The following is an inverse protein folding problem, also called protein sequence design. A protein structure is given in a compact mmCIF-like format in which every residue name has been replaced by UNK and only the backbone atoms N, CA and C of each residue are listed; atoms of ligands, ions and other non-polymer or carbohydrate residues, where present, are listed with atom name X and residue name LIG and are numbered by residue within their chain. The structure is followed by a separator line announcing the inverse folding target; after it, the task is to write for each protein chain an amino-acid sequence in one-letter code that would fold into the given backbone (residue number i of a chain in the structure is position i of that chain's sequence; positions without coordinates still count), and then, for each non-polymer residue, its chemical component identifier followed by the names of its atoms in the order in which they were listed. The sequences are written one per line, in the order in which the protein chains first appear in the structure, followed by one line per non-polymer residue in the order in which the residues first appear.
data_IF_409078131654
#
_entry.id   IF_409078131654
#
_cell.length_a   1.000
_cell.length_b   1.000
_cell.length_c   1.000
_cell.angle_alpha   90.00
_cell.angle_beta   90.00
_cell.angle_gamma   90.00
#
_symmetry.space_group_name_H-M   'P 1'
#
loop_
_entity.id
_entity.type
_entity.pdbx_description
1 polymer ?
#
# COMPACT_ATOMS: atom_id res chain seq x y z
N UNK A 1 9.99 -19.27 -4.18
CA UNK A 1 11.11 -18.79 -3.21
C UNK A 1 12.45 -18.28 -3.54
N UNK A 2 13.11 -19.07 -4.01
CA UNK A 2 14.87 -18.91 -3.92
C UNK A 2 15.25 -18.32 -5.48
N UNK A 3 14.03 -18.19 -6.25
CA UNK A 3 14.63 -17.12 -7.27
C UNK A 3 14.36 -15.08 -6.96
N UNK A 4 13.16 -15.02 -5.89
CA UNK A 4 12.68 -13.88 -5.57
C UNK A 4 13.96 -13.63 -4.58
N UNK A 5 14.38 -14.70 -3.59
CA UNK A 5 15.73 -14.09 -3.01
C UNK A 5 16.99 -14.16 -3.72
N UNK A 6 17.02 -14.57 -4.84
CA UNK A 6 18.03 -14.14 -5.68
C UNK A 6 18.67 -12.68 -6.43
N UNK A 7 17.16 -12.30 -7.34
CA UNK A 7 17.05 -11.16 -7.66
C UNK A 7 17.00 -10.16 -6.06
N UNK A 8 16.46 -10.32 -5.41
CA UNK A 8 16.79 -9.08 -4.34
C UNK A 8 18.31 -8.92 -3.78
N UNK A 9 19.01 -10.44 -3.55
CA UNK A 9 20.44 -9.77 -3.35
C UNK A 9 21.48 -9.65 -4.44
N UNK A 10 21.00 -9.54 -5.65
CA UNK A 10 21.45 -9.26 -6.89
C UNK A 10 21.45 -7.82 -6.89
N UNK A 11 20.08 -7.49 -6.53
CA UNK A 11 19.86 -6.38 -6.54
C UNK A 11 20.72 -5.27 -5.58
N UNK A 12 20.89 -5.66 -4.44
CA UNK A 12 21.78 -5.61 -2.90
C UNK A 12 22.91 -5.67 -3.77
N UNK A 13 23.47 -6.38 -3.98
CA UNK A 13 25.15 -6.16 -5.10
C UNK A 13 25.57 -5.35 -6.26
N UNK A 14 24.51 -4.99 -6.62
CA UNK A 14 24.43 -4.47 -7.88
C UNK A 14 24.91 -2.86 -7.56
N UNK A 15 24.39 -2.66 -5.91
CA UNK A 15 23.51 -1.25 -5.13
C UNK A 15 23.03 -0.48 -5.99
N UNK A 16 22.23 -0.92 -6.47
CA UNK A 16 20.70 -0.49 -7.41
C UNK A 16 19.59 0.50 -6.91
N UNK A 17 20.05 0.50 -5.24
CA UNK A 17 18.46 1.76 -4.25
C UNK A 17 19.75 2.76 -4.63
N UNK A 18 20.99 3.09 -5.91
CA UNK A 18 20.96 4.45 -5.59
C UNK A 18 20.17 4.96 -6.72
N UNK A 19 20.12 4.20 -7.55
CA UNK A 19 19.13 4.51 -8.92
C UNK A 19 17.39 4.57 -8.95
N UNK A 20 16.92 4.26 -7.84
CA UNK A 20 15.52 4.33 -7.19
C UNK A 20 15.23 5.41 -6.44
N UNK A 21 13.79 6.21 -7.07
CA UNK A 21 12.82 6.57 -6.09
C UNK A 21 12.29 6.15 -5.05
N UNK A 22 11.54 4.87 -5.29
CA UNK A 22 10.66 4.19 -4.47
C UNK A 22 10.90 2.40 -4.80
N UNK A 23 9.94 1.98 -3.81
CA UNK A 23 9.57 0.72 -4.00
C UNK A 23 8.55 0.39 -3.90
N UNK A 24 7.84 -0.42 -4.76
CA UNK A 24 6.16 -0.88 -4.30
C UNK A 24 5.89 -2.06 -4.17
N UNK A 25 5.63 -2.59 -2.90
CA UNK A 25 4.76 -3.61 -2.76
C UNK A 25 3.61 -4.13 -2.96
N UNK A 26 3.19 -5.32 -3.59
CA UNK A 26 1.42 -5.20 -4.08
C UNK A 26 0.99 -7.18 -3.23
N UNK A 27 0.52 -7.58 -3.93
CA UNK A 27 0.38 -9.17 -3.99
C UNK A 27 1.38 -9.87 -3.46
N UNK A 28 0.85 -10.76 -2.21
CA UNK A 28 1.87 -11.46 -2.44
C UNK A 28 1.05 -13.16 -1.76
N UNK A 29 1.86 -14.19 -2.50
CA UNK A 29 1.44 -15.53 -2.14
C UNK A 29 2.17 -16.13 -1.27
N UNK A 30 2.40 -16.13 -0.19
CA UNK A 30 2.71 -16.95 1.02
C UNK A 30 3.92 -15.82 2.24
N UNK A 31 3.54 -16.25 3.46
CA UNK A 31 4.29 -15.24 4.73
C UNK A 31 6.12 -15.12 4.35
N UNK A 32 6.82 -16.08 3.55
CA UNK A 32 8.11 -16.17 3.72
C UNK A 32 8.20 -15.29 2.75
N UNK A 33 7.68 -14.99 1.63
CA UNK A 33 7.80 -13.76 0.77
C UNK A 33 8.23 -12.24 1.66
N UNK A 34 7.38 -12.37 2.33
CA UNK A 34 6.90 -11.21 3.50
C UNK A 34 8.23 -11.02 4.56
N UNK A 35 8.73 -11.89 4.52
CA UNK A 35 9.95 -11.52 5.63
C UNK A 35 11.31 -11.42 5.10
N UNK A 36 11.63 -11.85 3.80
CA UNK A 36 12.39 -12.10 2.76
C UNK A 36 12.27 -10.25 2.25
N UNK A 37 11.31 -9.92 1.72
CA UNK A 37 10.76 -8.70 1.38
C UNK A 37 10.85 -7.45 2.39
N UNK A 38 10.80 -7.48 3.93
CA UNK A 38 11.09 -6.72 4.69
C UNK A 38 12.74 -6.82 4.94
N UNK A 39 13.48 -7.88 5.13
CA UNK A 39 14.80 -7.94 5.35
C UNK A 39 15.58 -6.86 3.87
N UNK A 40 15.15 -7.06 3.09
CA UNK A 40 15.62 -6.23 1.42
C UNK A 40 15.22 -4.85 1.92
N UNK A 41 13.82 -4.66 2.11
CA UNK A 41 13.50 -3.12 2.20
C UNK A 41 14.13 -2.63 3.30
N UNK A 42 13.94 -3.17 4.32
CA UNK A 42 15.51 -2.73 5.91
C UNK A 42 16.89 -2.90 5.26
N UNK A 43 17.47 -3.07 4.82
CA UNK A 43 18.97 -2.66 4.21
C UNK A 43 18.81 -2.09 2.83
N UNK A 44 17.78 -1.68 2.19
CA UNK A 44 17.37 -0.78 0.77
C UNK A 44 17.43 0.44 1.74
N UNK A 45 16.67 1.00 2.62
CA UNK A 45 16.57 2.13 3.57
C UNK A 45 17.28 2.80 4.29
N UNK A 46 18.22 1.39 4.75
CA UNK A 46 19.81 1.79 5.29
C UNK A 46 20.40 2.32 4.63
N UNK A 47 20.56 1.62 3.36
CA UNK A 47 21.62 1.85 2.85
C UNK A 47 21.21 3.57 2.03
N UNK A 48 19.71 4.14 1.52
CA UNK A 48 19.63 5.21 0.92
C UNK A 48 18.24 5.31 1.54
N UNK A 49 17.82 5.82 2.79
CA UNK A 49 16.89 6.89 3.58
C UNK A 49 15.91 7.81 2.71
N UNK A 50 16.48 7.98 1.49
CA UNK A 50 15.38 8.97 0.43
C UNK A 50 14.21 7.83 0.04
N UNK A 51 14.45 6.79 -0.09
CA UNK A 51 13.79 5.69 -1.16
C UNK A 51 12.32 6.02 -0.39
N UNK A 52 11.37 6.28 -0.98
CA UNK A 52 9.83 5.99 -0.77
C UNK A 52 9.64 4.56 -0.56
N UNK A 53 9.07 3.91 0.28
CA UNK A 53 8.05 2.38 0.64
C UNK A 53 6.86 2.85 0.14
N UNK A 54 6.50 1.95 -0.57
CA UNK A 54 5.08 2.39 -0.78
C UNK A 54 4.46 0.54 -0.85
N UNK A 55 3.50 0.37 0.15
CA UNK A 55 3.04 -0.94 0.59
C UNK A 55 1.48 -0.32 0.09
N UNK A 56 1.03 -1.11 -1.02
CA UNK A 56 -0.19 -1.72 -1.40
C UNK A 56 -0.49 -3.13 -0.57
N UNK A 57 -1.53 -3.54 0.53
CA UNK A 57 -1.45 -4.69 0.85
C UNK A 57 -2.52 -5.49 0.32
N UNK A 58 -2.32 -6.15 -0.88
CA UNK A 58 -3.63 -6.66 -1.56
C UNK A 58 -3.74 -8.37 -0.56
N UNK A 59 -4.87 -7.99 0.05
CA UNK A 59 -4.91 -9.52 0.82
C UNK A 59 -6.42 -9.46 0.46
N UNK A 60 -7.26 -8.77 -0.10
CA UNK A 60 -8.82 -8.58 -0.08
C UNK A 60 -9.72 -7.53 -0.45
N UNK A 61 -10.74 -7.94 -1.46
CA UNK A 61 -11.51 -6.79 -1.61
C UNK A 61 -13.18 -7.47 -2.04
N UNK A 62 -14.11 -6.46 -1.98
CA UNK A 62 -15.25 -6.99 -1.43
C UNK A 62 -16.17 -7.81 -0.65
N UNK A 63 -15.48 -7.79 0.31
CA UNK A 63 -15.80 -8.64 1.43
C UNK A 63 -14.92 -9.73 1.66
N UNK A 64 -14.26 -10.08 0.91
CA UNK A 64 -13.75 -10.94 0.47
C UNK A 64 -12.43 -11.21 0.77
N UNK A 65 -11.42 -12.03 1.79
CA UNK A 65 -10.00 -12.22 1.71
C UNK A 65 -9.52 -13.52 0.62
N UNK A 66 -8.50 -12.98 -0.28
CA UNK A 66 -8.09 -14.00 -1.26
C UNK A 66 -6.45 -14.54 -0.77
N UNK A 67 -6.10 -14.39 0.19
CA UNK A 67 -5.28 -14.89 0.45
C UNK A 67 -5.29 -15.36 2.45
N UNK A 68 -4.29 -16.23 2.67
CA UNK A 68 -4.01 -16.98 3.91
C UNK A 68 -4.21 -15.65 4.73
N UNK A 69 -4.38 -15.79 6.36
CA UNK A 69 -4.65 -15.19 7.29
C UNK A 69 -3.25 -14.68 7.90
N UNK A 70 -2.23 -15.89 7.70
CA UNK A 70 -0.67 -16.16 8.09
C UNK A 70 -0.31 -14.63 7.95
N UNK A 71 -0.58 -14.52 5.98
CA UNK A 71 0.05 -13.68 5.33
C UNK A 71 -0.37 -12.07 5.83
N UNK A 72 -1.32 -11.87 5.86
CA UNK A 72 -2.06 -10.71 6.57
C UNK A 72 -1.21 -10.21 7.88
N UNK A 73 -1.51 -11.25 8.58
CA UNK A 73 -0.73 -10.72 10.01
C UNK A 73 0.91 -10.40 9.84
N UNK A 74 1.50 -11.28 8.95
CA UNK A 74 3.24 -11.23 8.50
C UNK A 74 3.18 -9.38 7.65
N UNK A 75 2.09 -9.34 6.91
CA UNK A 75 2.42 -8.10 6.17
C UNK A 75 1.95 -6.60 7.56
N UNK A 76 1.16 -6.70 8.24
CA UNK A 76 0.99 -5.83 9.48
C UNK A 76 1.69 -6.13 10.46
N UNK A 77 2.80 -7.00 10.41
CA UNK A 77 3.84 -7.02 11.54
C UNK A 77 5.14 -6.31 11.27
N UNK A 78 5.52 -6.43 9.82
CA UNK A 78 7.04 -7.01 8.95
C UNK A 78 7.43 -5.29 8.20
N UNK A 79 5.80 -5.34 7.13
CA UNK A 79 6.07 -4.43 6.33
C UNK A 79 5.24 -3.25 7.08
N UNK A 80 4.35 -3.50 7.45
CA UNK A 80 3.17 -1.71 7.90
C UNK A 80 4.43 -0.98 8.26
N UNK A 81 5.12 -1.25 9.44
CA UNK A 81 5.92 -0.41 9.76
C UNK A 81 7.06 0.16 9.43
N UNK A 82 7.29 -0.53 8.05
CA UNK A 82 8.22 0.32 7.14
C UNK A 82 7.69 1.18 5.87
N UNK A 83 6.50 1.53 6.13
CA UNK A 83 5.93 1.73 5.20
C UNK A 83 5.90 3.50 4.56
N UNK A 84 6.32 3.92 4.20
CA UNK A 84 5.94 5.59 4.29
C UNK A 84 4.69 5.76 3.47
N UNK A 85 4.18 5.21 2.39
CA UNK A 85 2.62 5.28 1.77
C UNK A 85 2.20 4.11 2.11
N UNK A 86 0.71 4.30 2.42
CA UNK A 86 0.17 2.70 2.40
C UNK A 86 -1.17 3.17 1.93
N UNK A 87 -1.45 1.90 0.83
CA UNK A 87 -2.56 1.96 -0.21
C UNK A 87 -3.39 0.92 0.22
N UNK A 88 -4.55 1.12 0.88
CA UNK A 88 -5.73 0.24 1.18
C UNK A 88 -6.72 0.23 0.07
N UNK A 89 -7.72 -0.46 -0.17
CA UNK A 89 -8.89 -0.10 -0.24
C UNK A 89 -9.61 -0.48 0.76
N UNK A 90 -11.13 -0.34 0.80
CA UNK A 90 -11.66 0.41 1.71
C UNK A 90 -12.04 -0.84 2.40
N UNK A 91 -12.27 -2.18 1.83
CA UNK A 91 -12.15 -3.99 3.12
C UNK A 91 -10.63 -3.79 3.56
N UNK A 92 -9.43 -3.48 2.87
CA UNK A 92 -8.95 -3.55 3.67
C UNK A 92 -8.29 -2.92 4.95
N UNK A 93 -8.96 -1.42 4.61
CA UNK A 93 -8.37 -0.63 5.93
C UNK A 93 -9.44 -0.66 6.78
N UNK A 94 -10.79 -1.24 6.46
CA UNK A 94 -11.54 -1.65 7.45
C UNK A 94 -11.54 -2.91 8.33
N UNK A 95 -10.40 -3.86 7.37
CA UNK A 95 -9.84 -4.81 8.39
C UNK A 95 -8.53 -4.60 8.91
N UNK A 96 -7.72 -3.78 8.26
CA UNK A 96 -6.26 -3.25 8.98
C UNK A 96 -6.69 -2.14 10.37
N UNK A 97 -7.91 -1.78 10.57
CA UNK A 97 -8.13 -0.63 11.38
C UNK A 97 -9.09 -1.23 12.64
N UNK A 98 -9.82 -2.30 12.20
CA UNK A 98 -10.89 -2.45 12.42
C UNK A 98 -12.03 -2.10 12.60
N UNK A 99 -12.12 -1.14 11.79
CA UNK A 99 -13.46 0.31 11.80
C UNK A 99 -14.49 -0.03 10.32
N UNK A 100 -15.55 0.04 10.66
CA UNK A 100 -16.42 -0.34 10.00
C UNK A 100 -16.56 1.15 9.35
N UNK A 101 -16.68 1.48 7.79
CA UNK A 101 -17.10 2.32 7.07
C UNK A 101 -17.52 2.39 5.91
N UNK A 102 -18.49 3.67 6.24
CA UNK A 102 -20.13 3.61 5.03
C UNK A 102 -19.84 4.95 4.96
N UNK A 103 -18.85 5.90 5.09
CA UNK A 103 -18.73 7.40 5.11
C UNK A 103 -17.24 7.51 4.41
N UNK A 104 -16.66 8.79 3.78
CA UNK A 104 -15.57 9.31 3.80
C UNK A 104 -15.27 9.91 4.59
N UNK A 105 -15.90 10.43 5.49
CA UNK A 105 -15.71 10.77 7.16
C UNK A 105 -14.78 9.72 7.83
N UNK A 106 -15.72 8.63 8.09
CA UNK A 106 -14.82 7.38 8.76
C UNK A 106 -13.76 6.51 7.78
N UNK A 107 -14.15 7.13 6.95
CA UNK A 107 -12.65 6.23 6.17
C UNK A 107 -11.36 7.22 6.31
N UNK A 108 -11.44 8.11 6.73
CA UNK A 108 -10.76 9.74 6.72
C UNK A 108 -10.30 9.12 8.37
N UNK A 109 -11.18 9.08 9.32
CA UNK A 109 -10.78 8.45 10.79
C UNK A 109 -10.35 7.44 11.19
N UNK A 110 -10.65 6.30 10.00
CA UNK A 110 -9.70 5.27 9.92
C UNK A 110 -8.59 5.15 9.40
N UNK A 111 -8.09 6.15 8.56
CA UNK A 111 -6.82 5.96 8.36
C UNK A 111 -5.89 7.01 9.10
N UNK A 112 -6.43 7.76 9.83
CA UNK A 112 -5.62 8.52 11.55
C UNK A 112 -4.92 7.45 11.70
N UNK A 113 -5.68 6.16 11.95
CA UNK A 113 -5.11 4.72 12.97
C UNK A 113 -3.48 4.25 12.18
N UNK A 114 -3.55 4.36 10.82
CA UNK A 114 -2.11 3.64 10.23
C UNK A 114 -1.02 5.10 10.31
N UNK A 115 -1.03 6.46 10.30
CA UNK A 115 -0.46 7.66 10.54
C UNK A 115 0.00 7.33 11.17
N UNK A 116 1.08 6.35 11.64
CA UNK A 116 2.22 6.15 12.56
C UNK A 116 3.22 5.57 11.99
N UNK A 117 4.34 5.57 12.98
CA UNK A 117 5.57 5.02 12.57
C UNK A 117 6.71 5.89 11.68
N UNK A 118 6.91 5.66 10.71
CA UNK A 118 7.47 6.26 9.19
C UNK A 118 6.07 6.56 8.09
N UNK A 119 4.94 5.80 8.48
CA UNK A 119 4.28 6.25 7.83
C UNK A 119 3.54 7.98 7.70
N UNK A 120 3.49 8.70 5.98
CA UNK A 120 2.90 9.78 6.51
C UNK A 120 2.00 9.94 5.42
N UNK A 121 1.30 8.99 4.67
CA UNK A 121 0.38 8.95 3.90
C UNK A 121 -0.38 7.83 3.73
N UNK A 122 -1.88 8.07 3.43
CA UNK A 122 -2.61 6.94 3.54
C UNK A 122 -3.41 7.21 1.98
N UNK A 123 -3.31 6.02 1.73
CA UNK A 123 -4.51 6.43 -0.08
C UNK A 123 -5.27 5.25 -0.04
N UNK A 124 -6.67 5.90 0.24
CA UNK A 124 -8.08 5.14 0.25
C UNK A 124 -8.32 4.35 -1.01
N UNK A 125 -8.36 3.95 -1.63
CA UNK A 125 -9.33 3.63 -2.77
C UNK A 125 -10.65 3.24 -2.89
N UNK A 126 -11.38 3.57 -3.61
CA UNK A 126 -12.76 2.86 -4.37
C UNK A 126 -13.45 2.82 -3.17
N UNK A 127 -13.89 4.45 -1.86
CA UNK A 127 -14.75 4.42 -1.30
C UNK A 127 -15.90 4.58 -1.69
N UNK A 128 -16.97 4.17 -0.93
CA UNK A 128 -18.49 4.33 -1.88
C UNK A 128 -19.09 4.66 -0.62
N UNK A 129 -19.74 5.86 -0.73
CA UNK A 129 -20.79 6.05 -0.02
C UNK A 129 -22.44 6.66 -0.82
N UNK A 130 -22.05 6.73 -1.58
CA UNK A 130 -23.40 7.04 -2.85
C UNK A 130 -23.10 5.66 -3.47
N UNK A 131 -24.66 5.21 -4.35
CA UNK A 131 -25.26 4.48 -5.28
C UNK A 131 -23.85 4.25 -6.61
N UNK A 132 -23.80 5.23 -6.72
CA UNK A 132 -23.08 6.19 -8.27
C UNK A 132 -22.00 6.70 -8.34
N UNK A 133 -21.39 6.82 -7.13
CA UNK A 133 -20.20 7.99 -6.95
C UNK A 133 -19.43 6.92 -5.74
N UNK A 134 -18.21 6.86 -6.19
CA UNK A 134 -16.75 6.15 -5.15
C UNK A 134 -16.11 7.40 -5.54
N UNK A 135 -15.46 6.95 -4.46
CA UNK A 135 -13.67 7.98 -4.03
C UNK A 135 -12.58 7.61 -3.70
N UNK A 136 -11.38 8.12 -4.21
CA UNK A 136 -10.45 7.89 -3.79
C UNK A 136 -9.86 9.26 -2.81
N UNK A 137 -9.37 8.99 -1.85
CA UNK A 137 -8.70 9.72 -0.57
C UNK A 137 -7.32 9.69 -0.29
N UNK A 138 -6.30 10.45 -0.52
CA UNK A 138 -5.47 10.53 -0.01
C UNK A 138 -5.50 11.81 1.41
N UNK A 139 -5.28 10.92 2.52
CA UNK A 139 -4.82 11.64 3.61
C UNK A 139 -4.07 11.69 4.29
N UNK A 140 -3.37 12.53 4.88
CA UNK A 140 -2.06 13.01 5.92
C UNK A 140 -2.17 13.40 7.27
N UNK A 141 -1.68 13.41 7.89
CA UNK A 141 -1.59 13.42 10.12
C UNK A 141 -2.79 14.97 9.55
N UNK A 142 -2.20 16.35 8.69
CA UNK A 142 -3.14 17.24 8.97
C UNK A 142 -4.22 17.57 7.67
N UNK A 143 -3.98 16.58 7.08
CA UNK A 143 -4.86 17.65 5.73
C UNK A 143 -5.07 15.96 5.00
N UNK A 144 -6.62 16.52 4.23
CA UNK A 144 -6.87 15.15 3.09
C UNK A 144 -7.21 15.56 1.54
N UNK A 145 -7.06 14.81 0.41
CA UNK A 145 -7.63 15.47 -0.60
C UNK A 145 -8.73 14.22 -1.01
N UNK A 146 -9.60 14.70 -1.76
CA UNK A 146 -10.91 13.62 -1.67
C UNK A 146 -11.35 13.59 -3.68
N UNK A 147 -10.95 12.44 -4.30
CA UNK A 147 -11.33 12.29 -5.49
C UNK A 147 -12.46 11.76 -6.00
N UNK A 148 -13.50 12.68 -6.39
CA UNK A 148 -15.01 11.56 -6.47
C UNK A 148 -15.24 11.29 -7.92
N UNK A 149 -15.38 10.15 -8.71
CA UNK A 149 -15.50 9.85 -9.92
C UNK A 149 -17.04 8.78 -9.91
N UNK A 150 -17.64 8.45 -10.92
CA UNK A 150 -18.24 7.56 -11.46
C UNK A 150 -17.87 6.37 -11.30
N UNK A 151 -18.62 5.19 -10.52
CA UNK A 151 -18.41 3.94 -10.76
C UNK A 151 -18.51 3.11 -12.31
N UNK A 152 -17.85 2.75 -12.61
CA UNK A 152 -17.31 2.02 -14.08
C UNK A 152 -18.17 0.68 -14.09
N UNK A 153 -18.87 0.28 -14.86
CA UNK A 153 -19.65 -1.17 -15.07
C UNK A 153 -18.60 -2.10 -14.85
N UNK A 154 -17.09 -2.06 -15.30
CA UNK A 154 -16.23 -2.86 -15.96
C UNK A 154 -14.94 -2.83 -14.74
N UNK A 155 -14.82 -4.15 -13.54
CA UNK A 155 -13.40 -3.95 -13.10
C UNK A 155 -12.41 -4.50 -13.99
N UNK A 156 -11.39 -3.59 -13.77
CA UNK A 156 -10.21 -4.13 -14.90
C UNK A 156 -9.25 -4.84 -13.64
N UNK A 157 -9.00 -6.09 -13.54
CA UNK A 157 -7.81 -6.55 -12.79
C UNK A 157 -6.38 -5.97 -13.03
N UNK A 158 -5.80 -5.39 -11.34
CA UNK A 158 -4.36 -4.74 -11.76
C UNK A 158 -4.77 -3.14 -12.01
N UNK A 159 -5.48 -2.83 -12.23
CA UNK A 159 -5.88 -1.15 -11.78
C UNK A 159 -5.57 -0.86 -10.57
N UNK A 160 -5.60 -1.23 -9.17
CA UNK A 160 -4.64 -0.95 -8.12
C UNK A 160 -3.30 -0.77 -8.28
N UNK A 161 -2.18 -1.62 -8.78
CA UNK A 161 -0.96 -1.43 -9.08
C UNK A 161 -0.97 -0.64 -10.01
N UNK A 162 -1.61 -0.28 -10.89
CA UNK A 162 -1.26 0.28 -12.03
C UNK A 162 -1.17 1.94 -11.54
N UNK A 163 -2.33 2.27 -10.43
CA UNK A 163 -2.57 3.34 -9.65
C UNK A 163 -1.32 3.55 -8.73
N UNK A 164 -1.25 2.92 -8.08
CA UNK A 164 0.31 3.05 -7.36
C UNK A 164 1.15 3.22 -8.30
N UNK A 165 1.74 2.84 -8.95
CA UNK A 165 2.76 3.24 -9.62
C UNK A 165 2.62 4.39 -10.54
N UNK A 166 1.71 4.56 -11.21
CA UNK A 166 1.37 6.25 -11.71
C UNK A 166 1.16 6.91 -10.73
N UNK A 167 1.09 7.03 -9.25
CA UNK A 167 0.86 7.75 -8.30
C UNK A 167 2.33 8.55 -7.87
N UNK A 168 3.13 7.03 -7.64
CA UNK A 168 4.91 6.99 -7.02
C UNK A 168 5.54 7.77 -8.48
N UNK A 169 4.85 7.71 -9.62
CA UNK A 169 5.95 8.19 -11.03
C UNK A 169 5.48 9.98 -10.67
N UNK A 170 3.90 10.56 -10.39
CA UNK A 170 3.76 11.80 -10.82
C UNK A 170 4.43 12.36 -8.94
N UNK A 171 4.55 11.48 -7.95
CA UNK A 171 5.20 11.87 -6.91
C UNK A 171 7.00 12.23 -6.87
N UNK A 172 7.86 11.56 -7.80
CA UNK A 172 9.01 11.66 -8.00
C UNK A 172 9.27 12.98 -8.94
N UNK A 173 8.21 13.59 -9.53
CA UNK A 173 8.10 14.54 -10.28
C UNK A 173 7.52 16.26 -9.44
N UNK A 174 7.54 15.82 -7.87
CA UNK A 174 7.14 17.14 -7.01
C UNK A 174 5.64 17.46 -7.74
N UNK A 175 4.78 16.17 -7.88
CA UNK A 175 3.38 16.72 -7.77
C UNK A 175 2.45 16.07 -6.55
#
# INVERSE_FOLDING_TARGET
DCELENILNDFLKLKLESNIFAIQTGYLGNSNQVKKLQNFIKKVLINNNKIVYFLDPVFGDNNKIYVDEEIIKEIKKYLLPLANFIKPNKFELEYLTKTKIKTYKEAIEASHKLLKDQCEYVFVSGVQQYKSEIADIIISKNDYKLFKYKKLKSGVSGSGDFLGALFLVYLSKGF
#
